data_IF_969076050637
#
_entry.id   IF_969076050637
#
_cell.length_a   1.000
_cell.length_b   1.000
_cell.length_c   1.000
_cell.angle_alpha   90.00
_cell.angle_beta   90.00
_cell.angle_gamma   90.00
#
_symmetry.space_group_name_H-M   'P 1'
#
loop_
_entity.id
_entity.type
_entity.pdbx_description
1 polymer ?
#
# COMPACT_ATOMS: atom_id res chain seq x y z
N UNK A 1 -21.90 -23.42 -22.00
CA UNK A 1 -22.09 -22.75 -20.12
C UNK A 1 -21.08 -22.98 -19.05
N UNK A 2 -19.92 -23.99 -19.50
CA UNK A 2 -18.70 -23.79 -18.66
C UNK A 2 -17.68 -22.98 -18.90
N UNK A 3 -17.41 -22.34 -20.40
CA UNK A 3 -16.33 -21.51 -20.92
C UNK A 3 -16.69 -19.96 -20.36
N UNK A 4 -18.05 -19.80 -20.07
CA UNK A 4 -18.29 -18.31 -19.14
C UNK A 4 -18.26 -18.44 -17.69
N UNK A 5 -18.74 -19.83 -16.65
CA UNK A 5 -18.35 -19.72 -15.79
C UNK A 5 -16.57 -19.81 -15.55
N UNK A 6 -15.70 -20.38 -16.32
CA UNK A 6 -14.29 -20.53 -16.25
C UNK A 6 -13.58 -18.70 -16.22
N UNK A 7 -14.22 -17.95 -17.33
CA UNK A 7 -14.17 -16.89 -17.41
C UNK A 7 -14.00 -15.97 -16.14
N UNK A 8 -15.72 -16.17 -15.75
CA UNK A 8 -15.44 -15.42 -14.47
C UNK A 8 -15.02 -15.87 -13.20
N UNK A 9 -14.43 -17.29 -13.20
CA UNK A 9 -14.03 -17.37 -12.08
C UNK A 9 -12.35 -16.92 -12.20
N UNK A 10 -11.86 -17.21 -13.04
CA UNK A 10 -10.62 -16.27 -13.46
C UNK A 10 -10.30 -14.63 -13.01
N UNK A 11 -11.45 -13.74 -13.62
CA UNK A 11 -11.74 -12.70 -13.19
C UNK A 11 -11.77 -12.68 -12.03
N UNK A 12 -12.58 -13.13 -11.36
CA UNK A 12 -12.67 -13.05 -9.54
C UNK A 12 -11.59 -13.55 -9.03
N UNK A 13 -10.92 -14.04 -9.75
CA UNK A 13 -9.27 -14.55 -8.86
C UNK A 13 -8.36 -13.36 -8.90
N UNK A 14 -8.04 -12.83 -10.26
CA UNK A 14 -7.16 -11.81 -10.45
C UNK A 14 -7.45 -10.67 -9.31
N UNK A 15 -9.12 -10.61 -9.44
CA UNK A 15 -9.47 -9.17 -8.88
C UNK A 15 -8.97 -9.47 -7.20
N UNK A 16 -9.65 -10.89 -6.66
CA UNK A 16 -9.12 -11.38 -4.98
C UNK A 16 -7.28 -11.01 -4.95
N UNK A 17 -6.50 -10.95 -5.81
CA UNK A 17 -5.19 -11.13 -6.08
C UNK A 17 -4.96 -9.41 -6.06
N UNK A 18 -5.34 -9.25 -6.57
CA UNK A 18 -5.31 -7.28 -6.79
C UNK A 18 -5.90 -6.83 -5.03
N UNK A 19 -6.69 -7.47 -4.85
CA UNK A 19 -7.19 -6.49 -3.77
C UNK A 19 -6.23 -6.93 -2.41
N UNK A 20 -5.62 -8.48 -2.28
CA UNK A 20 -5.27 -8.63 -1.06
C UNK A 20 -3.46 -8.28 -1.40
N UNK A 21 -3.20 -7.86 -2.56
CA UNK A 21 -2.29 -6.76 -2.67
C UNK A 21 -2.13 -5.59 -2.22
N UNK A 22 -3.36 -5.10 -2.57
CA UNK A 22 -3.53 -3.49 -2.18
C UNK A 22 -3.59 -3.47 -0.51
N UNK A 23 -4.38 -4.74 0.20
CA UNK A 23 -4.21 -4.39 1.74
C UNK A 23 -3.07 -4.62 2.10
N UNK A 24 -2.18 -5.39 1.66
CA UNK A 24 -0.77 -6.24 1.84
C UNK A 24 0.12 -5.10 2.12
N UNK A 25 0.11 -3.98 0.84
CA UNK A 25 1.02 -2.61 0.34
C UNK A 25 0.47 -1.80 1.39
N UNK A 26 -1.04 -1.63 1.68
CA UNK A 26 -1.48 -0.45 2.79
C UNK A 26 -0.94 -0.72 4.04
N UNK A 27 -1.07 -1.92 4.49
CA UNK A 27 -0.52 -2.35 5.38
C UNK A 27 0.95 -2.21 5.91
N UNK A 28 1.32 -2.40 5.11
CA UNK A 28 3.09 -1.98 4.88
C UNK A 28 3.55 -0.40 4.93
N UNK A 29 2.34 0.03 4.69
CA UNK A 29 2.98 1.66 4.37
C UNK A 29 1.97 2.39 5.90
N UNK A 30 1.64 1.47 6.96
CA UNK A 30 1.01 1.87 8.09
C UNK A 30 2.19 2.37 8.99
N UNK A 31 3.37 1.78 9.02
CA UNK A 31 4.60 2.78 9.97
C UNK A 31 5.14 4.02 9.27
N UNK A 32 5.26 3.94 7.79
CA UNK A 32 5.79 4.94 7.19
C UNK A 32 4.44 6.28 7.38
N UNK A 33 3.21 5.96 7.38
CA UNK A 33 2.06 7.22 7.33
C UNK A 33 2.61 7.40 9.04
N UNK A 34 2.71 6.51 10.12
CA UNK A 34 3.05 6.63 11.35
C UNK A 34 4.29 7.71 11.29
N UNK A 35 5.08 7.72 11.45
CA UNK A 35 6.16 8.63 10.84
C UNK A 35 6.05 9.73 10.31
N UNK A 36 5.28 9.31 9.30
CA UNK A 36 4.91 10.82 8.22
C UNK A 36 3.90 11.84 9.83
N UNK A 37 2.71 11.01 9.74
CA UNK A 37 2.08 11.67 10.92
C UNK A 37 2.93 12.55 11.91
N UNK A 38 3.80 11.85 12.32
CA UNK A 38 4.65 11.83 13.72
C UNK A 38 5.68 13.46 12.85
N UNK A 39 6.10 13.61 11.97
CA UNK A 39 6.92 14.81 11.45
C UNK A 39 6.21 15.74 11.00
N UNK A 40 4.74 15.19 10.45
CA UNK A 40 3.74 17.06 10.42
C UNK A 40 3.20 17.36 11.32
N UNK A 41 3.48 16.11 12.58
CA UNK A 41 2.80 16.83 14.15
C UNK A 41 3.80 17.86 14.77
N UNK A 42 5.29 17.40 14.38
CA UNK A 42 6.55 18.49 15.08
C UNK A 42 7.06 19.76 13.82
N UNK A 43 6.40 19.55 12.46
CA UNK A 43 6.89 20.33 11.48
C UNK A 43 5.70 21.21 11.40
N UNK A 44 4.61 20.99 11.42
CA UNK A 44 3.65 21.82 10.63
C UNK A 44 3.49 21.89 9.52
N UNK A 45 4.42 21.16 8.66
CA UNK A 45 4.30 21.06 7.26
C UNK A 45 3.83 19.85 6.54
N UNK A 46 3.24 19.89 5.49
CA UNK A 46 3.11 18.89 4.88
C UNK A 46 3.78 18.74 3.88
N UNK A 47 4.44 19.58 3.60
CA UNK A 47 5.97 19.35 2.53
C UNK A 47 6.94 18.29 3.16
N UNK A 48 7.34 18.44 4.66
CA UNK A 48 8.10 17.93 4.90
C UNK A 48 7.61 16.43 5.43
N UNK A 49 6.32 16.52 6.04
CA UNK A 49 5.84 14.94 6.25
C UNK A 49 5.90 14.14 4.99
N UNK A 50 5.45 14.76 4.11
CA UNK A 50 5.52 14.06 2.41
C UNK A 50 6.97 13.44 2.30
N UNK A 51 7.80 13.99 2.25
CA UNK A 51 9.31 14.03 1.86
C UNK A 51 9.31 13.07 2.69
N UNK A 52 9.25 12.82 4.06
CA UNK A 52 9.53 11.60 5.04
C UNK A 52 8.66 10.51 4.76
N UNK A 53 7.39 10.63 4.38
CA UNK A 53 6.76 9.33 4.15
C UNK A 53 7.14 8.55 3.09
N UNK A 54 7.98 9.79 1.93
CA UNK A 54 8.31 8.85 0.74
C UNK A 54 9.67 8.15 1.08
N UNK A 55 10.19 8.92 1.53
CA UNK A 55 11.66 8.01 2.10
C UNK A 55 11.10 6.90 2.99
N UNK A 56 10.39 6.84 3.69
CA UNK A 56 10.00 5.95 4.93
C UNK A 56 9.51 4.58 4.10
N UNK A 57 8.46 4.99 2.82
CA UNK A 57 7.83 4.15 2.10
C UNK A 57 8.64 3.62 1.91
N UNK A 58 9.60 3.84 0.99
CA UNK A 58 10.84 3.46 0.08
C UNK A 58 11.80 2.29 0.69
N UNK A 59 11.98 2.81 1.97
CA UNK A 59 12.61 1.90 2.79
C UNK A 59 12.14 0.95 3.40
N UNK A 60 10.36 1.12 3.90
CA UNK A 60 9.68 -0.20 4.14
C UNK A 60 9.83 -0.77 3.51
N UNK A 61 9.09 -0.64 2.01
CA UNK A 61 9.35 -1.43 0.83
C UNK A 61 10.25 -2.59 0.17
N UNK A 62 11.39 -1.65 0.46
CA UNK A 62 13.18 -2.37 0.27
C UNK A 62 13.41 -3.32 0.91
N UNK A 63 13.53 -2.96 2.76
CA UNK A 63 13.51 -3.74 3.74
C UNK A 63 12.30 -4.95 3.44
N UNK A 64 11.19 -5.14 2.68
CA UNK A 64 10.35 -6.27 2.37
C UNK A 64 10.46 -7.13 1.51
N UNK A 65 11.07 -6.88 0.52
CA UNK A 65 12.20 -7.82 -0.64
C UNK A 65 13.48 -8.52 -0.04
#
# INVERSE_FOLDING_TARGET
MLEYDLLGFIGLVIIGLVIIFVIRLALALIPAALVAFAVWFLTDSLWWAGAVFLVIAALSVLKKL
#
